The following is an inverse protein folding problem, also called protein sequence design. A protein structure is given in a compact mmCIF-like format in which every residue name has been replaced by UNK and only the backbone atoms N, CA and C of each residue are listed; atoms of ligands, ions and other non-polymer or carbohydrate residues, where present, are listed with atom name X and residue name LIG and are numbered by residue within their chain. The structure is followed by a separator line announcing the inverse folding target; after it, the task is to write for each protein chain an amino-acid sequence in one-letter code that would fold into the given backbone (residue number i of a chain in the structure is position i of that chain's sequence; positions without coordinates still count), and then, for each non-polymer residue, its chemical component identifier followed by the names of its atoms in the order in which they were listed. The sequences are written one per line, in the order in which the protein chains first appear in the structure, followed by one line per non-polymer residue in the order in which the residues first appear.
data_IF_135417532853
#
_entry.id   IF_135417532853
#
_cell.length_a   1.000
_cell.length_b   1.000
_cell.length_c   1.000
_cell.angle_alpha   90.00
_cell.angle_beta   90.00
_cell.angle_gamma   90.00
#
_symmetry.space_group_name_H-M   'P 1'
#
loop_
_entity.id
_entity.type
_entity.pdbx_description
1 polymer ?
#
# COMPACT_ATOMS: atom_id res chain seq x y z
N UNK A 1 11.11 3.50 14.81
CA UNK A 1 10.34 3.24 16.01
C UNK A 1 10.23 2.07 16.21
N UNK A 2 10.59 1.12 17.69
CA UNK A 2 10.48 -0.32 17.81
C UNK A 2 9.25 -0.42 19.19
N UNK A 3 8.33 -1.10 18.36
CA UNK A 3 7.30 -1.03 19.26
C UNK A 3 6.27 -2.24 18.63
N UNK A 4 5.48 -3.01 19.92
CA UNK A 4 4.57 -3.81 19.38
C UNK A 4 3.37 -3.28 18.88
N UNK A 5 3.00 -2.19 18.92
CA UNK A 5 1.81 -0.94 18.51
C UNK A 5 2.41 0.09 18.10
N UNK A 6 2.09 0.72 16.86
CA UNK A 6 2.83 2.33 16.75
C UNK A 6 1.35 2.76 15.76
N UNK A 7 0.82 3.60 16.41
CA UNK A 7 -0.26 4.29 16.26
C UNK A 7 0.00 5.54 16.24
N UNK A 8 -0.45 6.06 15.04
CA UNK A 8 0.04 7.76 14.42
C UNK A 8 -1.72 8.30 14.29
N UNK A 9 -2.43 9.74 15.21
CA UNK A 9 -3.49 9.78 14.63
C UNK A 9 -3.31 11.61 14.54
N UNK A 10 -3.54 12.16 13.53
CA UNK A 10 -3.08 13.40 13.59
C UNK A 10 -4.01 14.07 11.75
N UNK A 11 -3.87 15.48 11.98
CA UNK A 11 -4.16 15.98 10.94
C UNK A 11 -3.60 15.74 9.63
N UNK A 12 -1.37 15.97 9.61
CA UNK A 12 -0.96 15.37 8.90
C UNK A 12 -0.47 14.73 9.87
N UNK A 13 0.21 13.13 8.80
CA UNK A 13 1.66 12.60 9.37
C UNK A 13 2.78 12.49 8.40
N UNK A 14 3.85 13.07 8.52
CA UNK A 14 4.96 12.80 7.88
C UNK A 14 6.06 12.33 8.51
N UNK A 15 6.58 10.95 8.02
CA UNK A 15 7.20 9.99 8.91
C UNK A 15 8.70 10.21 8.11
N UNK A 16 9.68 10.49 8.46
CA UNK A 16 10.96 9.74 7.68
C UNK A 16 11.87 8.59 8.49
N UNK A 17 12.36 7.68 7.94
CA UNK A 17 13.17 6.87 8.74
C UNK A 17 12.20 5.30 8.94
N UNK A 18 12.77 4.50 9.48
CA UNK A 18 11.81 2.91 9.88
C UNK A 18 10.99 2.71 10.67
N UNK A 19 9.50 2.21 10.79
CA UNK A 19 8.75 1.76 11.62
C UNK A 19 9.01 0.30 11.78
N UNK A 20 9.52 -0.31 13.06
CA UNK A 20 9.23 -1.85 13.00
C UNK A 20 8.36 -1.78 13.98
N UNK A 21 7.11 -2.84 13.85
CA UNK A 21 5.84 -3.25 15.12
C UNK A 21 5.44 -3.69 14.37
N UNK A 22 4.60 -4.75 15.67
CA UNK A 22 3.97 -6.06 14.96
C UNK A 22 2.37 -5.09 14.84
N UNK A 23 1.93 -4.27 14.61
CA UNK A 23 1.13 -3.31 14.46
C UNK A 23 1.30 -1.81 14.17
N UNK A 24 1.02 -1.31 12.82
CA UNK A 24 1.34 -0.03 12.72
C UNK A 24 0.03 0.16 11.98
N UNK A 25 -0.61 1.36 12.76
CA UNK A 25 -1.63 2.18 12.59
C UNK A 25 -1.63 3.40 11.88
N UNK A 26 -1.95 3.98 10.57
CA UNK A 26 -1.75 5.65 10.57
C UNK A 26 -3.12 6.22 10.01
N UNK A 27 -3.94 7.22 10.76
CA UNK A 27 -5.07 7.79 10.56
C UNK A 27 -4.83 9.03 10.56
N UNK A 28 -5.01 10.01 8.97
CA UNK A 28 -5.06 11.09 8.51
C UNK A 28 -5.54 11.80 8.20
N UNK A 29 -5.59 13.05 7.62
CA UNK A 29 -6.19 13.93 6.30
C UNK A 29 -4.73 13.93 5.50
N UNK A 30 -4.05 13.91 5.80
CA UNK A 30 -2.74 13.82 4.60
C UNK A 30 -1.45 12.68 5.45
N UNK A 31 -1.38 11.53 4.82
CA UNK A 31 0.19 10.91 5.33
C UNK A 31 1.21 10.94 4.13
N UNK A 32 1.89 10.78 4.30
CA UNK A 32 3.46 10.83 3.73
C UNK A 32 4.75 10.13 4.76
N UNK A 33 4.90 8.94 3.76
CA UNK A 33 6.29 8.47 4.21
C UNK A 33 7.33 8.22 3.95
N UNK A 34 8.28 8.43 3.88
CA UNK A 34 9.77 8.12 3.31
C UNK A 34 10.63 7.64 3.84
N UNK A 35 10.14 6.78 4.82
CA UNK A 35 11.54 5.66 5.45
C UNK A 35 10.26 4.18 5.54
N UNK A 36 10.85 3.10 5.68
CA UNK A 36 10.22 1.64 5.61
C UNK A 36 9.65 1.21 7.15
N UNK A 37 8.26 0.29 6.68
CA UNK A 37 7.22 -0.55 7.18
C UNK A 37 7.45 -1.84 7.92
N UNK A 38 8.14 -2.10 8.74
CA UNK A 38 8.00 -3.43 9.00
C UNK A 38 7.16 -4.12 10.51
N UNK A 39 6.53 -5.12 9.68
CA UNK A 39 5.40 -5.47 10.99
C UNK A 39 4.64 -6.56 10.64
N UNK A 40 3.72 -7.28 11.20
CA UNK A 40 2.77 -8.37 11.16
C UNK A 40 1.55 -7.72 9.97
N UNK A 41 1.76 -6.33 10.68
CA UNK A 41 0.03 -5.53 9.95
C UNK A 41 0.45 -4.30 9.71
N UNK A 42 0.16 -3.84 9.24
CA UNK A 42 0.37 -2.33 8.39
C UNK A 42 -0.73 -2.17 7.85
N UNK A 43 -1.45 -0.30 8.40
CA UNK A 43 -2.47 0.47 7.91
C UNK A 43 -2.59 1.35 7.66
N UNK A 44 -2.87 2.43 6.55
CA UNK A 44 -2.65 3.17 6.27
C UNK A 44 -4.29 4.41 6.09
N UNK A 45 -4.77 4.89 6.30
CA UNK A 45 -5.71 5.44 6.17
C UNK A 45 -6.02 7.14 5.88
N UNK A 46 -5.67 7.95 4.58
CA UNK A 46 -6.07 9.18 4.53
C UNK A 46 -6.27 9.73 3.31
N UNK A 47 -6.58 10.72 3.42
CA UNK A 47 -7.08 11.60 1.83
C UNK A 47 -5.92 12.63 1.07
N UNK A 48 -4.71 12.71 1.12
CA UNK A 48 -4.12 11.12 0.35
C UNK A 48 -2.91 10.60 0.96
N UNK A 49 -2.76 9.53 0.71
CA UNK A 49 -1.29 8.93 0.99
C UNK A 49 -0.08 8.42 -0.26
N UNK A 50 0.87 9.28 0.24
CA UNK A 50 2.45 9.55 -0.51
C UNK A 50 3.52 8.40 0.53
N UNK A 51 3.65 6.90 -0.03
CA UNK A 51 4.92 6.14 0.30
C UNK A 51 5.90 6.16 -0.71
N UNK A 52 6.75 6.54 -0.25
CA UNK A 52 8.22 6.53 -1.25
C UNK A 52 9.31 5.59 -0.80
N UNK A 53 9.00 4.63 -0.42
CA UNK A 53 9.20 3.27 0.79
C UNK A 53 8.73 1.51 0.55
N UNK A 54 9.70 0.78 0.89
CA UNK A 54 9.10 -0.11 1.22
C UNK A 54 8.09 -0.32 2.42
N UNK A 55 6.88 -1.20 2.06
CA UNK A 55 6.41 -1.69 3.21
C UNK A 55 6.46 -3.07 3.34
N UNK A 56 6.89 -3.93 4.41
CA UNK A 56 6.49 -5.40 4.91
C UNK A 56 5.84 -5.67 5.72
N UNK A 57 4.94 -5.92 5.51
CA UNK A 57 3.67 -6.97 6.33
C UNK A 57 3.10 -8.14 5.69
N UNK A 58 2.90 -8.58 6.96
CA UNK A 58 1.85 -9.80 6.90
C UNK A 58 0.54 -9.70 6.27
N UNK A 59 0.23 -8.88 6.99
CA UNK A 59 -1.33 -7.65 6.09
C UNK A 59 -1.37 -6.36 6.25
N UNK A 60 -0.54 -5.64 5.21
CA UNK A 60 -0.37 -4.52 4.39
C UNK A 60 -2.08 -3.85 3.48
N UNK A 61 -2.47 -2.48 4.43
CA UNK A 61 -3.74 -1.89 3.72
C UNK A 61 -3.46 -0.38 3.56
N UNK A 62 -3.61 -0.20 2.62
CA UNK A 62 -3.84 1.18 2.10
C UNK A 62 -5.61 1.83 1.65
N UNK A 63 -6.03 2.85 1.89
CA UNK A 63 -7.35 3.31 2.13
C UNK A 63 -7.16 4.87 1.84
N UNK A 64 -7.39 5.26 0.76
CA UNK A 64 -7.54 6.53 0.69
C UNK A 64 -8.39 7.30 -0.95
N UNK A 65 -8.44 8.47 -0.72
CA UNK A 65 -8.81 9.15 -2.03
C UNK A 65 -8.24 9.17 -2.67
N UNK A 66 -7.01 9.39 -2.73
CA UNK A 66 -5.80 9.35 -3.70
C UNK A 66 -4.32 8.52 -2.68
N UNK A 67 -3.91 7.14 -3.65
CA UNK A 67 -2.88 7.05 -3.17
C UNK A 67 -1.45 6.74 -4.17
N UNK A 68 -0.91 7.27 -4.05
CA UNK A 68 1.08 7.43 -4.15
C UNK A 68 1.58 6.71 -4.10
N UNK A 69 2.28 5.08 -4.20
CA UNK A 69 3.18 4.44 -4.04
C UNK A 69 4.45 4.45 -4.94
N UNK A 70 5.83 4.73 -4.22
CA UNK A 70 7.10 4.59 -5.10
C UNK A 70 7.88 3.51 -4.12
N UNK A 71 7.85 2.27 -4.49
CA UNK A 71 8.38 0.99 -3.85
C UNK A 71 7.69 -0.16 -3.44
N UNK A 72 8.11 -1.29 -2.84
CA UNK A 72 7.37 -2.14 -3.24
C UNK A 72 6.28 -2.54 -1.41
N UNK A 73 5.44 -3.36 -1.63
CA UNK A 73 4.37 -3.78 -0.79
C UNK A 73 5.29 -5.44 -0.78
N UNK A 74 4.67 -5.63 0.23
CA UNK A 74 5.54 -7.39 0.33
C UNK A 74 4.46 -8.31 1.73
N UNK A 75 3.71 -9.07 1.79
CA UNK A 75 3.36 -9.56 2.54
C UNK A 75 2.44 -10.65 2.09
N UNK A 76 1.86 -11.12 2.95
CA UNK A 76 0.63 -12.25 2.76
C UNK A 76 -0.20 -11.79 2.03
N UNK A 77 -1.08 -10.82 2.96
CA UNK A 77 -1.73 -9.96 1.80
C UNK A 77 -1.75 -8.40 1.33
N UNK A 78 -1.77 -8.06 0.38
CA UNK A 78 -1.54 -6.70 -0.25
C UNK A 78 -3.41 -6.11 -0.71
N UNK A 79 -3.44 -4.88 0.22
CA UNK A 79 -4.88 -4.47 -0.02
C UNK A 79 -4.75 -3.07 -0.14
N UNK A 80 -4.98 -2.40 -1.11
CA UNK A 80 -5.29 -0.59 -1.75
C UNK A 80 -6.38 -1.08 -2.57
N UNK A 81 -7.25 0.52 -1.82
CA UNK A 81 -8.67 1.12 -2.37
C UNK A 81 -8.62 2.16 -2.58
N UNK A 82 -8.49 3.02 -3.79
CA UNK A 82 -8.75 4.82 -3.44
C UNK A 82 -9.50 4.98 -4.47
N UNK A 83 -9.91 5.76 -5.16
CA UNK A 83 -10.47 6.84 -5.99
C UNK A 83 -9.45 6.54 -7.46
N UNK A 84 -8.06 7.30 -6.84
CA UNK A 84 -7.19 7.31 -8.10
C UNK A 84 -5.89 6.70 -7.34
N UNK A 85 -5.23 5.78 -7.92
CA UNK A 85 -3.88 4.95 -7.46
C UNK A 85 -2.81 5.26 -8.64
N UNK A 86 -1.76 5.31 -7.95
CA UNK A 86 -0.55 6.08 -8.70
C UNK A 86 0.48 4.99 -8.36
N UNK A 87 1.20 3.90 -8.88
CA UNK A 87 2.73 3.06 -8.18
C UNK A 87 3.16 2.78 -9.22
N UNK A 88 4.51 3.20 -8.78
CA UNK A 88 6.00 3.22 -9.29
C UNK A 88 6.28 2.10 -8.15
N UNK A 89 6.45 0.73 -8.90
CA UNK A 89 7.29 -0.66 -8.03
C UNK A 89 6.31 -1.64 -7.74
N UNK A 90 6.39 -2.46 -6.94
CA UNK A 90 5.98 -3.81 -6.40
C UNK A 90 5.06 -4.02 -5.75
N UNK A 91 4.04 -5.31 -5.81
CA UNK A 91 3.41 -5.75 -5.05
C UNK A 91 3.78 -7.34 -4.95
N UNK A 92 4.16 -7.91 -3.77
CA UNK A 92 4.29 -9.28 -3.80
C UNK A 92 3.59 -9.95 -2.53
N UNK A 93 2.70 -10.49 -2.85
CA UNK A 93 1.99 -11.37 -1.51
C UNK A 93 0.90 -12.32 -2.34
N UNK A 94 0.72 -13.37 -1.04
CA UNK A 94 -0.02 -14.62 -1.62
C UNK A 94 -1.85 -14.47 -2.11
N UNK A 95 -1.77 -12.97 -1.58
CA UNK A 95 -3.61 -11.96 -2.23
C UNK A 95 -2.81 -10.78 -2.31
N UNK A 96 -3.15 -10.62 -3.61
CA UNK A 96 -3.20 -9.21 -3.81
C UNK A 96 -4.55 -7.98 -4.36
N UNK A 97 -5.01 -7.53 -4.37
CA UNK A 97 -5.81 -6.08 -4.11
C UNK A 97 -6.32 -5.34 -4.25
N UNK A 98 -6.44 -4.68 -5.71
CA UNK A 98 -6.18 -3.45 -6.33
C UNK A 98 -7.72 -2.99 -6.39
N UNK A 99 -8.38 -2.10 -5.67
CA UNK A 99 -9.25 -1.70 -6.25
C UNK A 99 -9.65 0.15 -6.86
N UNK A 100 -9.80 0.70 -7.57
CA UNK A 100 -9.79 2.63 -7.70
C UNK A 100 -10.33 2.34 -8.60
N UNK A 101 -11.08 3.79 -8.52
CA UNK A 101 -11.66 4.58 -10.51
C UNK A 101 -10.64 4.80 -11.81
N UNK A 102 -9.45 4.46 -11.30
CA UNK A 102 -8.56 5.10 -11.75
C UNK A 102 -7.25 4.71 -11.78
N UNK A 103 -6.83 3.92 -12.46
CA UNK A 103 -4.97 3.22 -12.00
C UNK A 103 -3.98 3.22 -13.08
N UNK A 104 -3.13 3.89 -12.49
CA UNK A 104 -1.99 3.80 -12.98
C UNK A 104 -0.91 3.27 -12.28
N UNK A 105 -0.31 2.04 -13.04
CA UNK A 105 0.81 1.29 -12.58
C UNK A 105 2.13 1.03 -13.67
N UNK A 106 3.26 1.48 -13.15
CA UNK A 106 4.55 0.93 -13.65
C UNK A 106 5.34 0.14 -12.53
N UNK A 107 5.36 -1.29 -12.88
CA UNK A 107 5.62 -2.27 -12.56
C UNK A 107 4.88 -3.65 -12.45
N UNK A 108 4.89 -4.16 -11.21
CA UNK A 108 4.42 -5.80 -11.10
C UNK A 108 3.47 -6.23 -9.61
N UNK A 109 2.66 -6.91 -10.14
CA UNK A 109 1.94 -7.65 -8.96
C UNK A 109 2.13 -8.60 -9.19
N UNK A 110 3.15 -9.68 -8.29
CA UNK A 110 2.84 -11.08 -8.40
C UNK A 110 2.11 -11.50 -6.87
N UNK A 111 1.33 -12.20 -6.82
CA UNK A 111 0.42 -13.20 -6.09
C UNK A 111 0.09 -14.42 -6.41
N UNK A 112 -0.71 -15.22 -5.54
CA UNK A 112 -0.97 -16.45 -6.04
C UNK A 112 -2.26 -16.13 -6.44
N UNK A 113 -3.23 -15.29 -5.85
CA UNK A 113 -4.12 -15.22 -6.10
C UNK A 113 -4.28 -13.42 -6.24
N UNK A 114 -4.75 -12.52 -7.64
CA UNK A 114 -4.45 -11.12 -8.01
C UNK A 114 -5.95 -11.04 -8.44
N UNK A 115 -6.13 -9.89 -7.88
CA UNK A 115 -7.36 -8.85 -8.31
C UNK A 115 -7.33 -7.50 -8.64
N UNK A 116 -7.37 -7.14 -9.34
CA UNK A 116 -7.29 -5.61 -9.76
C UNK A 116 -8.86 -4.81 -10.50
N UNK A 117 -9.38 -4.52 -9.91
CA UNK A 117 -10.96 -3.46 -10.56
C UNK A 117 -10.77 -2.16 -10.59
N UNK A 118 -10.70 -1.95 -11.80
CA UNK A 118 -10.86 -0.43 -11.83
C UNK A 118 -11.16 0.22 -13.28
N UNK A 119 -12.07 0.98 -13.47
CA UNK A 119 -12.75 1.58 -14.89
C UNK A 119 -11.78 2.11 -15.37
N UNK A 120 -10.38 2.47 -15.72
CA UNK A 120 -9.70 2.66 -16.16
C UNK A 120 -8.20 2.36 -15.75
N UNK A 121 -7.52 1.57 -16.84
CA UNK A 121 -5.99 1.16 -16.77
C UNK A 121 -5.06 1.21 -17.41
N UNK A 122 -4.04 1.69 -16.68
CA UNK A 122 -2.81 2.55 -17.69
C UNK A 122 -1.72 1.71 -17.17
N UNK A 123 -1.36 0.27 -17.36
CA UNK A 123 0.07 -0.90 -16.78
C UNK A 123 1.03 -0.75 -17.70
N UNK A 124 1.89 -0.30 -17.00
CA UNK A 124 3.22 -0.90 -17.89
C UNK A 124 3.77 -1.24 -17.01
N UNK A 125 3.67 -3.35 -17.18
CA UNK A 125 4.60 -4.24 -16.19
C UNK A 125 3.85 -5.51 -16.12
N UNK A 126 3.42 -6.37 -15.29
CA UNK A 126 3.06 -7.53 -15.10
C UNK A 126 1.86 -7.86 -14.00
N UNK A 127 0.72 -8.41 -14.03
CA UNK A 127 0.38 -9.01 -13.73
C UNK A 127 0.19 -10.35 -13.15
N UNK A 128 0.80 -11.52 -12.32
CA UNK A 128 1.09 -12.75 -12.21
C UNK A 128 0.32 -13.11 -10.87
N UNK A 129 -0.53 -13.89 -11.40
CA UNK A 129 -1.24 -15.14 -10.52
C UNK A 129 -2.49 -15.67 -11.09
N UNK A 130 -3.34 -15.93 -10.08
CA UNK A 130 -4.71 -16.99 -10.52
C UNK A 130 -5.16 -15.02 -10.59
N UNK A 131 -5.86 -14.80 -11.42
CA UNK A 131 -6.73 -13.97 -11.45
C UNK A 131 -8.08 -13.78 -11.37
N UNK A 132 -8.61 -13.35 -10.36
CA UNK A 132 -10.14 -13.54 -9.87
C UNK A 132 -10.60 -11.57 -10.65
N UNK A 133 -11.66 -11.98 -11.66
CA UNK A 133 -12.08 -10.66 -12.62
C UNK A 133 -13.85 -10.81 -11.90
#
# INVERSE_FOLDING_TARGET
IMASTATMSSQQTSMSGSIMASTATMSSQQTSMSGSLIGSTASMSSQPISVSSPMTASTATMSSQQTSMSGSMIGSTASMSSQQTSMSGSIMASTATMSSQQTSMSGSIMASTATMSSQQTSMSGSLIGSTAS
#
